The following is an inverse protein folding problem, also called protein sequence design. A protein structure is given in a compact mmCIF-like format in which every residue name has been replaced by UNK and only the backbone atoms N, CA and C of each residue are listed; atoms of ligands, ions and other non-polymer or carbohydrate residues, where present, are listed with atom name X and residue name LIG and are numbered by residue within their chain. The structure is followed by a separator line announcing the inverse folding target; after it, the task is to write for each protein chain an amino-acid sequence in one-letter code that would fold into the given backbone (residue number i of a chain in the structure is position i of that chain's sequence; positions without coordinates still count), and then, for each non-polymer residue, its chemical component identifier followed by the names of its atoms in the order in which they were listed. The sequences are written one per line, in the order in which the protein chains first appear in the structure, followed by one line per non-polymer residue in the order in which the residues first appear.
data_IF_635532582382
#
_entry.id   IF_635532582382
#
_cell.length_a   1.000
_cell.length_b   1.000
_cell.length_c   1.000
_cell.angle_alpha   90.00
_cell.angle_beta   90.00
_cell.angle_gamma   90.00
#
_symmetry.space_group_name_H-M   'P 1'
#
loop_
_entity.id
_entity.type
_entity.pdbx_description
1 polymer ?
#
# COMPACT_ATOMS: atom_id res chain seq x y z
N UNK A 1 -11.77 20.25 -15.35
CA UNK A 1 -12.30 21.02 -13.93
C UNK A 1 -13.39 21.27 -13.73
N UNK A 2 -13.90 21.94 -14.98
CA UNK A 2 -15.35 22.24 -15.45
C UNK A 2 -16.29 21.22 -14.67
N UNK A 3 -16.09 20.09 -14.75
CA UNK A 3 -17.19 19.04 -14.38
C UNK A 3 -17.22 18.29 -12.68
N UNK A 4 -16.20 19.01 -11.68
CA UNK A 4 -16.96 18.81 -10.56
C UNK A 4 -17.16 19.76 -9.46
N UNK A 5 -17.49 20.73 -9.85
CA UNK A 5 -17.98 22.12 -9.91
C UNK A 5 -19.35 22.63 -9.80
N UNK A 6 -20.52 22.04 -9.18
CA UNK A 6 -21.39 22.82 -10.05
C UNK A 6 -21.84 23.80 -9.57
N UNK A 7 -21.83 24.77 -10.53
CA UNK A 7 -21.62 26.11 -10.49
C UNK A 7 -22.60 26.42 -9.79
N UNK A 8 -24.00 25.80 -9.87
CA UNK A 8 -25.05 26.37 -9.14
C UNK A 8 -25.26 26.02 -8.45
N UNK A 9 -24.61 25.44 -7.01
CA UNK A 9 -24.73 25.09 -5.46
C UNK A 9 -23.90 26.64 -5.20
N UNK A 10 -24.39 26.75 -4.19
CA UNK A 10 -23.76 27.85 -3.06
C UNK A 10 -22.69 27.29 -2.05
N UNK A 11 -22.82 26.00 -1.78
CA UNK A 11 -22.23 25.65 -0.97
C UNK A 11 -21.60 23.75 -1.87
N UNK A 12 -19.97 23.75 -1.11
CA UNK A 12 -19.90 22.61 -1.18
C UNK A 12 -20.09 21.50 -0.19
N UNK A 13 -19.77 20.75 -0.26
CA UNK A 13 -19.86 19.05 0.49
C UNK A 13 -18.49 18.37 0.05
N UNK A 14 -17.68 18.68 1.45
CA UNK A 14 -16.05 17.98 1.13
C UNK A 14 -16.40 16.56 2.38
N UNK A 15 -16.37 15.58 2.09
CA UNK A 15 -16.09 14.05 2.78
C UNK A 15 -14.74 13.67 2.64
N UNK A 16 -14.51 12.73 3.19
CA UNK A 16 -13.17 11.90 3.42
C UNK A 16 -13.49 10.90 1.90
N UNK A 17 -11.89 10.89 1.23
CA UNK A 17 -12.11 9.98 0.32
C UNK A 17 -12.37 8.77 0.67
N UNK A 18 -11.58 7.92 2.08
CA UNK A 18 -11.94 6.84 2.32
C UNK A 18 -13.07 5.95 2.13
N UNK A 19 -14.26 6.72 2.27
CA UNK A 19 -15.49 6.22 1.88
C UNK A 19 -15.48 5.63 0.24
N UNK A 20 -14.79 6.04 -0.50
CA UNK A 20 -15.31 5.77 -1.93
C UNK A 20 -13.73 5.05 -2.38
N UNK A 21 -12.59 4.79 -1.88
CA UNK A 21 -11.06 4.32 -2.29
C UNK A 21 -9.95 4.78 -1.00
N UNK A 22 -9.87 3.66 -0.93
CA UNK A 22 -8.70 4.11 0.79
C UNK A 22 -6.57 3.98 -0.23
N UNK A 23 -7.25 4.54 -1.13
CA UNK A 23 -6.23 5.12 -1.70
C UNK A 23 -5.86 6.49 -2.39
N UNK A 24 -4.50 7.40 -2.95
CA UNK A 24 -4.94 8.73 -3.20
C UNK A 24 -4.20 8.49 -4.65
N UNK A 25 -4.75 7.89 -5.72
CA UNK A 25 -4.36 7.38 -6.70
C UNK A 25 -4.97 8.64 -7.48
N UNK A 26 -6.00 9.38 -7.50
CA UNK A 26 -6.06 10.14 -8.21
C UNK A 26 -5.63 11.53 -8.11
N UNK A 27 -4.59 11.76 -7.01
CA UNK A 27 -3.45 12.66 -6.87
C UNK A 27 -2.39 12.27 -7.41
N UNK A 28 -1.56 11.10 -7.51
CA UNK A 28 -0.48 10.80 -8.22
C UNK A 28 -0.76 10.54 -10.12
N UNK A 29 -1.79 10.09 -10.57
CA UNK A 29 -2.40 9.62 -11.58
C UNK A 29 -2.51 11.11 -12.36
N UNK A 30 -2.70 11.83 -11.97
CA UNK A 30 -2.67 13.30 -12.95
C UNK A 30 -1.85 13.23 -14.28
N UNK A 31 -2.05 13.34 -15.43
CA UNK A 31 -0.83 13.11 -16.62
C UNK A 31 0.01 13.83 -17.06
N UNK A 32 -0.03 15.45 -16.15
CA UNK A 32 0.60 16.40 -16.02
C UNK A 32 2.16 16.38 -15.04
N UNK A 33 1.50 15.31 -13.95
CA UNK A 33 2.69 14.70 -13.28
C UNK A 33 3.84 13.96 -13.84
N UNK A 34 3.49 13.01 -14.82
CA UNK A 34 4.24 12.10 -15.42
C UNK A 34 5.26 11.29 -14.60
N UNK A 35 4.44 10.86 -13.17
CA UNK A 35 5.27 9.88 -12.35
C UNK A 35 5.43 8.03 -13.29
N UNK A 36 6.34 7.87 -12.78
CA UNK A 36 6.91 6.77 -13.33
C UNK A 36 6.81 5.44 -12.69
N UNK A 37 7.04 5.90 -11.16
CA UNK A 37 7.15 4.84 -10.15
C UNK A 37 5.84 5.49 -9.04
N UNK A 38 5.50 4.39 -8.49
CA UNK A 38 4.17 4.72 -7.30
C UNK A 38 4.70 3.12 -6.19
N UNK A 39 5.42 4.04 -5.32
CA UNK A 39 5.79 3.10 -3.30
C UNK A 39 4.12 3.73 -3.08
N UNK A 40 3.62 2.62 -3.07
CA UNK A 40 1.91 2.52 -2.11
C UNK A 40 2.01 2.37 -0.84
N UNK A 41 1.14 2.51 -0.23
CA UNK A 41 1.06 1.88 0.84
C UNK A 41 -0.02 1.51 1.69
N UNK A 42 -0.98 0.21 1.83
CA UNK A 42 -1.95 0.04 2.26
C UNK A 42 -2.08 -0.41 3.84
N UNK A 43 -2.84 0.32 4.15
CA UNK A 43 -3.09 0.04 5.75
C UNK A 43 -4.70 -0.47 6.20
N UNK A 44 -5.38 -0.69 4.67
CA UNK A 44 -6.61 -0.61 5.44
C UNK A 44 -6.90 -2.24 5.67
N UNK A 45 -7.70 -2.06 6.80
CA UNK A 45 -8.38 -3.55 7.60
C UNK A 45 -8.55 -4.58 6.91
N UNK A 46 -8.01 -5.48 6.62
CA UNK A 46 -9.12 -6.69 5.90
C UNK A 46 -9.85 -7.69 6.58
N UNK A 47 -10.92 -6.63 6.73
CA UNK A 47 -12.10 -7.09 7.55
C UNK A 47 -12.83 -8.08 7.58
N UNK A 48 -12.39 -8.99 5.97
CA UNK A 48 -13.27 -10.07 5.64
C UNK A 48 -12.40 -11.10 5.75
N UNK A 49 -10.97 -11.08 6.44
CA UNK A 49 -9.70 -12.45 6.15
C UNK A 49 -9.52 -13.03 4.77
N UNK A 50 -9.96 -12.15 3.62
CA UNK A 50 -10.06 -12.50 2.38
C UNK A 50 -8.35 -12.18 1.90
N UNK A 51 -7.73 -13.69 1.07
CA UNK A 51 -6.50 -13.47 0.84
C UNK A 51 -5.96 -12.30 0.15
N UNK A 52 -6.75 -11.25 -0.13
CA UNK A 52 -6.19 -10.37 -1.01
C UNK A 52 -6.43 -9.14 -0.44
N UNK A 53 -5.38 -8.98 -0.09
CA UNK A 53 -4.62 -7.53 0.39
C UNK A 53 -4.51 -6.32 -0.49
N UNK A 54 -5.13 -6.18 -1.36
CA UNK A 54 -4.90 -5.70 -2.56
C UNK A 54 -6.32 -4.91 -3.12
N UNK A 55 -7.11 -5.36 -2.12
CA UNK A 55 -8.48 -4.67 -2.86
C UNK A 55 -8.43 -2.64 -3.39
N UNK A 56 -7.95 -2.82 -2.26
CA UNK A 56 -8.05 -0.95 -2.74
C UNK A 56 -7.38 -1.00 -4.28
N UNK A 57 -6.31 -1.76 -4.45
CA UNK A 57 -5.58 -1.19 -5.26
C UNK A 57 -6.30 -1.69 -6.39
N UNK A 58 -6.99 -2.81 -6.62
CA UNK A 58 -8.14 -2.64 -7.58
C UNK A 58 -9.41 -2.34 -7.65
N UNK A 59 -9.65 -1.62 -6.50
CA UNK A 59 -10.36 -0.15 -6.88
C UNK A 59 -10.06 1.18 -7.76
N UNK A 60 -8.87 1.06 -7.21
CA UNK A 60 -7.92 2.53 -8.26
C UNK A 60 -7.51 1.95 -9.68
N UNK A 61 -7.42 1.10 -9.62
CA UNK A 61 -7.32 0.37 -11.17
C UNK A 61 -8.50 0.56 -12.02
N UNK A 62 -9.84 -0.08 -11.66
CA UNK A 62 -11.09 0.34 -12.04
C UNK A 62 -11.50 1.54 -12.21
N UNK A 63 -11.19 2.52 -11.26
CA UNK A 63 -11.35 4.22 -11.34
C UNK A 63 -10.79 4.75 -12.23
N UNK A 64 -9.12 4.51 -12.67
CA UNK A 64 -8.40 5.01 -13.37
C UNK A 64 -8.27 4.82 -15.04
N UNK A 65 -9.14 3.20 -15.52
CA UNK A 65 -9.16 2.94 -16.17
C UNK A 65 -10.31 3.39 -17.02
N UNK A 66 -11.60 3.28 -16.10
CA UNK A 66 -12.86 4.19 -16.55
C UNK A 66 -12.53 5.66 -17.01
N UNK A 67 -11.42 6.25 -16.77
CA UNK A 67 -10.79 7.76 -16.70
C UNK A 67 -9.78 7.51 -17.69
N UNK A 68 -9.79 6.52 -18.73
CA UNK A 68 -8.33 6.40 -19.66
C UNK A 68 -6.93 6.59 -19.15
N UNK A 69 -6.95 6.44 -17.66
CA UNK A 69 -5.46 6.30 -17.08
C UNK A 69 -4.69 5.64 -16.99
N UNK A 70 -3.67 5.24 -17.23
CA UNK A 70 -2.91 4.52 -17.82
C UNK A 70 -2.67 3.71 -16.32
N UNK A 71 -2.67 2.22 -15.87
CA UNK A 71 -2.58 1.74 -14.69
C UNK A 71 -2.70 0.22 -15.09
N UNK A 72 -1.56 -0.15 -14.20
CA UNK A 72 -1.05 -1.80 -14.41
C UNK A 72 -2.17 -2.51 -13.98
N UNK A 73 -2.58 -4.24 -14.98
CA UNK A 73 -3.89 -5.10 -14.71
C UNK A 73 -3.71 -5.75 -13.63
N UNK A 74 -3.65 -5.28 -12.41
CA UNK A 74 -4.16 -5.92 -10.72
C UNK A 74 -4.74 -7.35 -10.73
N UNK A 75 -5.96 -6.64 -11.14
CA UNK A 75 -6.57 -7.61 -10.83
C UNK A 75 -6.29 -8.93 -11.53
N UNK A 76 -6.07 -8.85 -12.87
CA UNK A 76 -5.90 -10.29 -13.70
C UNK A 76 -4.27 -10.89 -13.31
N UNK A 77 -3.61 -9.79 -13.05
CA UNK A 77 -2.44 -10.26 -12.56
C UNK A 77 -2.54 -11.19 -11.27
N UNK A 78 -3.32 -11.41 -10.55
CA UNK A 78 -3.73 -11.40 -8.84
C UNK A 78 -4.26 -13.11 -9.45
N UNK A 79 -4.84 -12.70 -10.28
CA UNK A 79 -5.94 -13.90 -10.62
C UNK A 79 -4.98 -15.05 -11.18
N UNK A 80 -3.75 -14.52 -12.01
CA UNK A 80 -2.43 -16.07 -12.53
C UNK A 80 -1.56 -15.86 -11.59
N UNK A 81 -1.56 -14.98 -10.92
CA UNK A 81 -0.09 -14.93 -9.68
C UNK A 81 -0.77 -14.61 -8.43
N UNK A 82 -1.44 -15.64 -7.78
CA UNK A 82 -1.79 -15.16 -6.12
C UNK A 82 -1.05 -14.33 -5.34
N UNK A 83 -1.13 -13.76 -4.26
CA UNK A 83 -0.28 -13.21 -3.17
C UNK A 83 0.22 -13.80 -2.44
N UNK A 84 1.63 -14.11 -2.01
CA UNK A 84 1.97 -15.19 -0.80
C UNK A 84 1.46 -14.51 0.22
N UNK A 85 1.56 -15.62 0.84
CA UNK A 85 0.89 -15.14 2.30
C UNK A 85 2.01 -14.38 3.39
N UNK A 86 3.30 -14.60 3.19
CA UNK A 86 4.25 -13.76 3.57
C UNK A 86 4.69 -12.97 2.53
N UNK A 87 4.15 -12.51 1.40
CA UNK A 87 4.35 -11.29 0.66
C UNK A 87 4.63 -10.14 1.32
N UNK A 88 5.29 -8.55 1.41
CA UNK A 88 5.01 -7.94 1.78
C UNK A 88 5.32 -6.64 1.38
N UNK A 89 5.08 -6.97 -0.05
CA UNK A 89 5.45 -6.06 -1.07
C UNK A 89 5.10 -6.81 -2.35
N UNK A 90 4.56 -6.17 -3.29
CA UNK A 90 4.44 -6.49 -4.81
C UNK A 90 4.84 -5.70 -5.99
N UNK A 91 5.67 -5.80 -6.53
CA UNK A 91 5.52 -4.76 -7.97
C UNK A 91 4.40 -5.01 -8.86
N UNK A 92 3.70 -4.53 -9.92
CA UNK A 92 3.01 -4.10 -10.44
C UNK A 92 3.33 -3.40 -11.59
N UNK A 93 3.51 -3.97 -12.98
CA UNK A 93 2.99 -2.98 -14.63
C UNK A 93 2.83 -3.65 -15.66
N UNK A 94 2.16 -2.94 -16.49
CA UNK A 94 1.43 -3.25 -17.64
C UNK A 94 1.61 -2.32 -18.92
N UNK A 95 2.30 -2.33 -19.96
CA UNK A 95 2.66 -1.81 -21.02
C UNK A 95 2.73 -0.27 -20.67
N UNK A 96 2.55 0.55 -21.14
CA UNK A 96 2.67 2.23 -20.45
C UNK A 96 2.37 2.57 -19.47
N UNK A 97 1.72 1.95 -18.58
CA UNK A 97 1.16 2.24 -16.51
C UNK A 97 2.88 2.57 -16.19
N UNK A 98 2.38 3.41 -15.19
CA UNK A 98 3.51 3.31 -13.84
C UNK A 98 3.68 2.70 -13.82
N UNK A 99 4.99 2.11 -12.86
CA UNK A 99 5.31 1.08 -12.13
C UNK A 99 4.60 1.20 -10.67
N UNK A 100 3.50 0.56 -9.79
CA UNK A 100 3.63 0.25 -8.74
C UNK A 100 4.23 -0.54 -8.03
N UNK A 101 4.66 -0.42 -6.62
CA UNK A 101 5.66 -0.96 -5.22
C UNK A 101 4.66 -0.62 -4.44
N UNK A 102 3.58 -1.89 -4.38
CA UNK A 102 2.37 -1.57 -3.31
C UNK A 102 2.84 -2.65 -2.01
N UNK A 103 2.67 -1.97 -0.94
CA UNK A 103 3.08 -2.23 0.25
C UNK A 103 1.73 -2.85 1.08
N UNK A 104 1.64 -4.19 1.82
CA UNK A 104 0.92 -4.52 2.11
C UNK A 104 1.35 -4.51 3.73
N UNK A 105 0.23 -4.22 4.88
CA UNK A 105 0.51 -4.68 5.93
C UNK A 105 0.14 -6.15 6.46
N UNK A 106 1.56 -6.61 6.64
CA UNK A 106 2.19 -8.06 6.71
C UNK A 106 2.95 -8.37 7.43
N UNK A 107 2.67 -8.76 8.57
CA UNK A 107 3.06 -9.03 9.76
C UNK A 107 4.40 -10.62 9.91
N UNK A 108 3.75 -11.27 8.75
CA UNK A 108 4.04 -13.08 8.73
C UNK A 108 5.87 -13.39 8.78
N UNK A 109 6.29 -12.31 8.07
CA UNK A 109 7.84 -12.31 7.82
C UNK A 109 8.53 -11.95 9.31
N UNK A 110 8.09 -11.28 9.73
CA UNK A 110 8.43 -9.77 10.86
C UNK A 110 8.39 -11.20 11.93
N UNK A 111 7.37 -11.91 12.28
CA UNK A 111 7.14 -12.95 13.31
C UNK A 111 7.68 -14.04 12.98
N UNK A 112 8.00 -14.40 11.79
CA UNK A 112 8.94 -15.73 11.55
C UNK A 112 10.46 -15.37 11.96
N UNK A 113 11.09 -13.90 11.11
CA UNK A 113 12.62 -13.82 11.56
C UNK A 113 12.92 -13.59 13.38
N UNK A 114 12.63 -14.32 14.23
CA UNK A 114 12.55 -14.11 15.18
C UNK A 114 14.63 -14.30 15.85
N UNK A 115 15.27 -13.29 15.06
CA UNK A 115 16.15 -12.92 15.33
C UNK A 115 16.85 -11.30 14.46
N UNK A 116 16.30 -10.65 13.51
CA UNK A 116 16.81 -9.52 12.68
C UNK A 116 15.94 -8.30 12.98
N UNK A 117 14.36 -8.62 13.58
CA UNK A 117 13.32 -7.84 13.48
C UNK A 117 13.98 -6.48 15.24
N UNK A 118 14.44 -6.80 15.39
CA UNK A 118 14.35 -6.52 17.13
C UNK A 118 15.37 -5.56 17.20
N UNK A 119 16.37 -4.50 16.50
CA UNK A 119 17.41 -3.96 16.68
C UNK A 119 17.19 -2.64 17.39
N UNK A 120 15.63 -2.69 17.96
CA UNK A 120 14.88 -1.52 18.61
C UNK A 120 13.76 -2.12 19.61
N UNK A 121 13.78 -3.08 19.75
CA UNK A 121 12.78 -3.83 20.86
C UNK A 121 14.07 -4.89 21.83
N UNK A 122 13.68 -4.44 22.99
CA UNK A 122 14.15 -4.87 23.65
C UNK A 122 13.53 -6.46 24.34
N UNK A 123 14.50 -7.23 24.60
CA UNK A 123 14.33 -9.03 24.91
C UNK A 123 12.67 -9.28 25.41
N UNK A 124 12.80 -8.63 26.25
CA UNK A 124 11.60 -8.44 27.49
C UNK A 124 10.17 -7.79 26.28
N UNK A 125 10.29 -6.84 25.50
CA UNK A 125 9.52 -6.23 24.53
C UNK A 125 9.09 -7.22 23.85
N UNK A 126 9.94 -8.13 23.29
CA UNK A 126 9.62 -8.86 22.13
C UNK A 126 8.63 -10.17 22.69
N UNK A 127 8.95 -10.98 23.35
CA UNK A 127 8.17 -11.64 24.20
C UNK A 127 6.39 -11.47 25.01
N UNK A 128 6.49 -10.16 24.73
CA UNK A 128 5.06 -9.23 25.50
C UNK A 128 4.40 -9.39 23.91
N UNK A 129 5.16 -9.13 22.69
CA UNK A 129 4.39 -8.67 21.54
C UNK A 129 4.42 -9.71 20.64
N UNK A 130 4.77 -11.29 20.95
CA UNK A 130 4.88 -12.24 19.78
C UNK A 130 3.62 -12.46 19.28
N UNK A 131 2.46 -12.40 20.71
CA UNK A 131 1.00 -12.88 20.28
C UNK A 131 0.44 -11.70 19.58
N UNK A 132 1.02 -10.44 19.48
CA UNK A 132 0.27 -9.24 18.39
C UNK A 132 -0.01 -9.79 17.42
N UNK A 133 -1.31 -9.61 17.12
CA UNK A 133 -2.23 -9.72 15.14
C UNK A 133 -1.96 -8.26 14.82
N UNK A 134 -2.09 -8.34 13.68
CA UNK A 134 -2.61 -6.59 13.19
C UNK A 134 -3.74 -6.45 13.02
N UNK A 135 -4.58 -7.40 13.77
CA UNK A 135 -5.99 -7.39 14.67
C UNK A 135 -5.78 -6.18 15.67
N UNK A 136 -4.83 -6.03 16.23
CA UNK A 136 -4.88 -5.02 17.42
C UNK A 136 -4.86 -3.94 16.91
N UNK A 137 -4.88 -3.29 15.97
CA UNK A 137 -4.76 -1.82 15.52
C UNK A 137 -5.88 -1.83 14.72
N UNK A 138 -7.01 -1.19 15.36
CA UNK A 138 -7.72 -1.05 14.20
C UNK A 138 -8.08 0.08 14.21
N UNK A 139 -9.00 0.48 12.99
CA UNK A 139 -9.31 2.08 12.61
C UNK A 139 -9.87 3.25 13.66
N UNK A 140 -10.82 2.38 14.50
CA UNK A 140 -10.97 3.41 15.42
C UNK A 140 -10.06 3.63 16.88
N UNK A 141 -9.08 2.83 17.00
CA UNK A 141 -8.47 2.65 18.07
C UNK A 141 -7.93 4.00 18.27
N UNK A 142 -7.54 5.50 19.17
CA UNK A 142 -7.22 6.21 18.86
C UNK A 142 -5.97 6.32 19.76
N UNK A 143 -5.84 5.43 20.49
CA UNK A 143 -5.05 5.47 22.00
C UNK A 143 -3.82 4.18 21.66
N UNK A 144 -2.93 4.12 21.70
CA UNK A 144 -1.70 3.09 21.62
C UNK A 144 -0.76 3.24 22.74
N UNK A 145 -0.20 2.05 23.60
CA UNK A 145 0.37 2.20 24.35
C UNK A 145 1.86 2.52 23.57
N UNK A 146 3.37 2.25 24.28
CA UNK A 146 4.36 2.82 23.75
C UNK A 146 4.79 1.51 22.75
N UNK A 147 4.78 0.37 23.52
CA UNK A 147 5.21 -0.97 23.24
C UNK A 147 4.41 -0.88 21.72
N UNK A 148 2.68 -0.62 21.57
CA UNK A 148 2.57 -1.14 20.71
C UNK A 148 2.95 -0.12 19.36
N UNK A 149 2.45 0.95 19.38
CA UNK A 149 3.35 2.24 18.81
C UNK A 149 4.76 1.88 18.04
N UNK A 150 5.77 1.47 18.92
CA UNK A 150 7.02 0.81 18.53
C UNK A 150 6.93 -0.72 17.44
N UNK A 151 5.87 -1.88 17.90
CA UNK A 151 5.83 -2.50 17.53
C UNK A 151 5.18 -2.33 15.80
N UNK A 152 4.44 -1.54 15.67
CA UNK A 152 3.62 -1.34 14.75
C UNK A 152 4.61 -0.58 13.48
N UNK A 153 5.41 0.57 14.31
CA UNK A 153 6.66 1.08 13.30
C UNK A 153 7.63 0.31 12.98
N UNK A 154 8.01 -0.45 14.05
CA UNK A 154 8.99 -1.75 12.99
C UNK A 154 8.71 -2.47 12.49
N UNK A 155 7.82 -3.18 12.45
CA UNK A 155 6.86 -3.79 11.33
C UNK A 155 6.86 -2.98 10.12
N UNK A 156 6.72 -1.75 10.41
CA UNK A 156 6.80 -1.07 8.66
C UNK A 156 8.27 -0.93 8.21
N UNK A 157 9.03 -0.63 9.04
CA UNK A 157 10.43 -0.68 9.08
C UNK A 157 10.88 -1.74 8.61
N UNK A 158 10.32 -2.86 8.94
CA UNK A 158 11.33 -3.99 8.45
C UNK A 158 10.63 -4.64 6.94
N UNK A 159 9.34 -3.93 6.70
CA UNK A 159 8.88 -4.25 5.50
C UNK A 159 9.71 -3.96 4.32
N UNK A 160 9.78 -2.64 4.83
CA UNK A 160 10.41 -1.83 3.54
C UNK A 160 12.00 -1.94 3.63
N UNK A 161 12.83 -2.40 4.55
CA UNK A 161 14.01 -2.83 4.09
C UNK A 161 14.35 -4.17 3.32
N UNK A 162 13.28 -5.12 3.89
CA UNK A 162 13.17 -6.14 3.03
C UNK A 162 12.79 -6.02 1.76
N UNK A 163 12.59 -5.34 1.59
CA UNK A 163 12.10 -4.77 0.02
C UNK A 163 13.01 -3.97 -0.68
N UNK A 164 14.12 -3.09 0.18
CA UNK A 164 14.94 -2.16 -0.70
C UNK A 164 15.51 -2.56 -1.84
N UNK A 165 16.10 -3.73 -2.22
CA UNK A 165 16.35 -4.42 -3.38
C UNK A 165 15.97 -4.26 -4.34
N UNK A 166 14.51 -4.99 -4.45
CA UNK A 166 13.51 -4.54 -5.51
C UNK A 166 12.68 -3.18 -5.85
N UNK A 167 12.86 -2.28 -4.71
CA UNK A 167 12.47 -0.83 -4.84
C UNK A 167 13.65 -0.26 -5.88
N UNK A 168 15.05 0.02 -5.43
CA UNK A 168 16.09 -0.32 -6.28
C UNK A 168 15.78 -0.60 -7.52
N UNK A 169 15.71 -1.40 -7.88
CA UNK A 169 15.79 -2.65 -9.07
C UNK A 169 14.67 -1.91 -9.90
N UNK A 170 13.50 -1.38 -9.47
CA UNK A 170 12.40 -0.72 -10.28
C UNK A 170 12.75 0.69 -10.45
N UNK A 171 13.35 1.50 -9.41
CA UNK A 171 13.74 2.74 -9.87
C UNK A 171 14.58 2.64 -11.38
N UNK A 172 15.51 1.84 -11.01
CA UNK A 172 16.64 1.95 -12.41
C UNK A 172 15.57 1.53 -13.56
N UNK A 173 15.07 0.32 -13.42
CA UNK A 173 14.03 0.26 -14.65
C UNK A 173 13.47 0.99 -15.36
N UNK A 174 12.85 1.81 -14.52
CA UNK A 174 12.03 2.91 -14.74
C UNK A 174 13.07 4.18 -15.21
N UNK A 175 13.95 4.41 -14.56
CA UNK A 175 15.08 5.74 -15.39
C UNK A 175 15.28 5.21 -17.01
N UNK A 176 15.78 4.11 -17.41
CA UNK A 176 16.45 3.31 -18.06
C UNK A 176 14.89 3.41 -19.54
N UNK A 177 13.65 3.62 -18.89
CA UNK A 177 12.65 3.24 -19.81
C UNK A 177 12.81 4.76 -20.71
N UNK A 178 12.71 5.47 -20.13
CA UNK A 178 12.51 7.40 -20.16
C UNK A 178 14.08 7.95 -21.20
N UNK A 179 14.62 7.31 -21.80
CA UNK A 179 15.57 7.74 -22.20
C UNK A 179 15.46 6.95 -23.41
N UNK A 180 15.14 6.21 -24.01
CA UNK A 180 14.41 5.95 -25.32
C UNK A 180 13.50 6.79 -26.13
#
# INVERSE_FOLDING_TARGET
MKEIIDETKQNMTLADAGTVCNSPYPLVLHPARHVDVIISFDFSQNLNHTKDNVGELIKAEKWAKKRGLPFPDVEKEIETKPIREDEVMREFKTGNSPYILHFMMNAEKFLRQESSVSSGLTTDEREKTTEYTLNKFETMKLNYSELEFKWLSKLMEFNVRESQKLIRDCIQRASTTNQG
#
